data_IF_492092551184
#
_entry.id   IF_492092551184
#
_cell.length_a   1.000
_cell.length_b   1.000
_cell.length_c   1.000
_cell.angle_alpha   90.00
_cell.angle_beta   90.00
_cell.angle_gamma   90.00
#
_symmetry.space_group_name_H-M   'P 1'
#
loop_
_entity.id
_entity.type
_entity.pdbx_description
1 polymer ?
#
# COMPACT_ATOMS: atom_id res chain seq x y z
N UNK A 1 2.37 -5.82 15.10
CA UNK A 1 1.67 -4.70 15.02
C UNK A 1 2.15 -3.49 15.47
N UNK A 2 2.23 -2.53 14.87
CA UNK A 2 2.66 -1.25 15.50
C UNK A 2 1.43 -0.34 15.98
N UNK A 3 1.67 0.07 17.24
CA UNK A 3 0.59 0.76 18.12
C UNK A 3 0.27 2.11 17.86
N UNK A 4 -0.67 3.05 18.28
CA UNK A 4 -0.86 4.41 18.16
C UNK A 4 -0.28 5.33 18.34
N UNK A 5 0.68 4.60 19.36
CA UNK A 5 1.64 5.52 20.44
C UNK A 5 2.97 5.66 19.19
N UNK A 6 3.48 4.56 18.41
CA UNK A 6 4.37 4.23 17.66
C UNK A 6 3.97 5.00 16.33
N UNK A 7 3.05 5.23 15.98
CA UNK A 7 2.14 5.80 14.53
C UNK A 7 2.11 7.12 15.29
N UNK A 8 1.95 8.31 16.02
CA UNK A 8 1.63 9.65 16.45
C UNK A 8 3.36 9.68 16.34
N UNK A 9 4.15 8.86 17.14
CA UNK A 9 5.94 9.18 17.54
C UNK A 9 6.53 9.03 15.56
N UNK A 10 6.34 8.42 15.40
CA UNK A 10 6.34 8.41 13.56
C UNK A 10 5.96 9.36 13.13
N UNK A 11 4.90 9.94 13.26
CA UNK A 11 4.41 10.42 12.12
C UNK A 11 4.17 12.41 12.39
N UNK A 12 5.58 12.63 13.50
CA UNK A 12 5.63 13.56 14.24
C UNK A 12 7.37 14.10 13.93
N UNK A 13 7.52 12.89 13.46
CA UNK A 13 9.52 12.45 13.30
C UNK A 13 9.46 12.84 11.47
N UNK A 14 8.51 12.12 11.37
CA UNK A 14 8.65 11.87 9.64
C UNK A 14 8.64 12.92 8.89
N UNK A 15 9.93 13.51 8.06
CA UNK A 15 10.07 14.32 7.19
C UNK A 15 9.05 14.03 6.30
N UNK A 16 8.64 12.75 5.66
CA UNK A 16 8.07 12.70 4.33
C UNK A 16 6.61 11.96 4.59
N UNK A 17 5.72 12.24 3.72
CA UNK A 17 4.42 11.76 3.66
C UNK A 17 4.36 10.19 4.36
N UNK A 18 3.00 9.81 5.13
CA UNK A 18 3.57 8.21 5.79
C UNK A 18 2.21 7.82 4.72
N UNK A 19 2.80 6.34 4.51
CA UNK A 19 1.38 5.20 3.65
C UNK A 19 1.44 4.56 4.92
N UNK A 20 -0.09 4.53 5.78
CA UNK A 20 -0.50 3.68 6.73
C UNK A 20 -1.60 2.63 5.78
N UNK A 21 -1.09 1.53 6.29
CA UNK A 21 -1.83 0.17 5.63
C UNK A 21 -2.39 -0.23 6.86
N UNK A 22 -3.90 -0.05 6.64
CA UNK A 22 -4.81 -0.44 8.14
C UNK A 22 -5.52 -2.28 7.78
N UNK A 23 -4.23 -3.15 8.17
CA UNK A 23 -4.71 -4.47 8.65
C UNK A 23 -5.63 -4.68 9.65
N UNK A 24 -7.06 -4.23 9.71
CA UNK A 24 -7.86 -4.42 10.62
C UNK A 24 -9.30 -4.88 10.41
N UNK A 25 -10.30 -5.73 10.59
CA UNK A 25 -11.40 -5.35 10.41
C UNK A 25 -11.54 -4.29 11.25
N UNK A 26 -13.35 -3.83 10.07
CA UNK A 26 -14.61 -2.80 10.18
C UNK A 26 -13.37 -1.70 10.55
N UNK A 27 -12.41 -1.42 9.77
CA UNK A 27 -11.82 0.07 9.61
C UNK A 27 -12.48 1.07 10.87
N UNK A 28 -13.72 1.19 10.00
CA UNK A 28 -14.87 2.37 10.11
C UNK A 28 -15.35 3.08 11.47
N UNK A 29 -15.09 1.60 12.24
CA UNK A 29 -15.26 1.92 13.70
C UNK A 29 -14.17 2.39 14.62
N UNK A 30 -13.25 2.58 13.99
CA UNK A 30 -11.86 2.68 14.49
C UNK A 30 -10.57 3.94 13.68
N UNK A 31 -11.49 4.39 12.44
CA UNK A 31 -10.65 5.17 11.72
C UNK A 31 -10.24 6.63 12.15
N UNK A 32 -10.89 7.20 12.96
CA UNK A 32 -10.69 8.58 13.64
C UNK A 32 -9.30 8.41 14.91
N UNK A 33 -9.34 7.37 15.27
CA UNK A 33 -8.18 6.74 16.09
C UNK A 33 -6.91 6.83 15.38
N UNK A 34 -7.54 6.99 14.23
CA UNK A 34 -5.59 6.53 13.48
C UNK A 34 -5.48 8.23 12.79
N UNK A 35 -6.74 8.74 12.01
CA UNK A 35 -6.63 9.93 11.31
C UNK A 35 -6.65 11.08 12.27
N UNK A 36 -6.87 11.22 13.37
CA UNK A 36 -6.25 12.31 14.09
C UNK A 36 -4.66 12.37 14.34
N UNK A 37 -4.49 11.23 14.13
CA UNK A 37 -2.71 11.17 14.68
C UNK A 37 -1.94 11.44 13.34
N UNK A 38 -2.16 11.22 12.22
CA UNK A 38 -1.74 11.72 11.00
C UNK A 38 -1.76 13.23 10.50
N UNK A 39 -0.98 13.20 9.44
CA UNK A 39 -0.97 14.68 8.90
C UNK A 39 -1.50 15.16 7.63
N UNK A 40 -2.29 15.96 7.14
CA UNK A 40 -3.33 16.50 5.67
C UNK A 40 -1.73 15.90 4.90
N UNK A 41 -2.35 15.08 3.75
CA UNK A 41 -1.12 14.48 2.82
C UNK A 41 -0.66 13.21 3.33
N UNK A 42 -0.71 12.58 4.25
CA UNK A 42 -0.51 11.31 4.64
C UNK A 42 -1.34 10.37 3.92
N UNK A 43 -1.04 9.55 3.46
CA UNK A 43 -1.97 7.72 2.89
C UNK A 43 -2.32 7.03 3.76
N UNK A 44 -3.96 7.27 4.13
CA UNK A 44 -4.80 5.90 4.60
C UNK A 44 -5.24 4.98 3.83
N UNK A 45 -4.80 3.39 3.59
CA UNK A 45 -5.03 2.53 3.14
C UNK A 45 -5.62 1.51 3.57
N UNK A 46 -6.87 0.85 3.35
CA UNK A 46 -7.93 -0.08 4.03
C UNK A 46 -7.96 -0.69 2.97
N UNK A 47 -8.43 -2.13 3.85
CA UNK A 47 -8.88 -3.15 2.46
C UNK A 47 -10.21 -3.23 2.30
N UNK A 48 -11.05 -3.12 1.64
CA UNK A 48 -12.20 -2.77 1.43
C UNK A 48 -12.94 -3.95 1.53
N UNK A 49 -13.07 -5.91 1.73
CA UNK A 49 -13.00 -6.68 1.66
C UNK A 49 -13.19 -6.82 3.46
N UNK A 50 -12.53 -6.32 4.58
CA UNK A 50 -12.95 -6.09 5.96
C UNK A 50 -13.87 -4.82 6.06
N UNK A 51 -14.49 -4.18 5.36
CA UNK A 51 -15.37 -3.14 5.29
C UNK A 51 -16.98 -3.66 4.75
N UNK A 52 -17.91 -2.92 5.72
CA UNK A 52 -19.35 -3.63 5.18
C UNK A 52 -19.44 -2.31 3.73
N UNK A 53 -18.97 -1.13 4.37
CA UNK A 53 -19.34 0.17 3.62
C UNK A 53 -17.97 0.87 3.79
N UNK A 54 -17.42 0.26 2.75
CA UNK A 54 -15.87 0.88 2.48
C UNK A 54 -15.70 2.09 1.66
N UNK A 55 -16.87 2.77 0.67
CA UNK A 55 -17.00 3.97 0.75
C UNK A 55 -17.12 5.24 1.75
N UNK A 56 -17.66 4.89 2.35
CA UNK A 56 -17.78 5.54 4.28
C UNK A 56 -16.85 6.15 4.76
N UNK A 57 -16.18 4.52 4.80
CA UNK A 57 -14.45 4.92 5.50
C UNK A 57 -13.59 5.80 4.53
N UNK A 58 -13.80 5.84 3.40
CA UNK A 58 -13.06 6.27 2.13
C UNK A 58 -13.01 7.93 2.26
N UNK A 59 -14.62 8.08 2.22
CA UNK A 59 -14.59 9.66 2.86
C UNK A 59 -14.47 10.19 3.63
N UNK A 60 -14.33 9.32 4.71
CA UNK A 60 -14.28 9.79 6.17
C UNK A 60 -12.35 10.24 6.35
N UNK A 61 -11.55 9.59 5.04
CA UNK A 61 -10.34 9.29 4.68
C UNK A 61 -10.12 10.87 4.32
N UNK A 62 -11.00 11.28 3.21
CA UNK A 62 -10.85 12.39 2.25
C UNK A 62 -10.99 13.55 3.16
N UNK A 63 -12.40 13.18 3.67
CA UNK A 63 -12.53 14.60 5.18
C UNK A 63 -12.00 15.11 5.63
N UNK A 64 -10.98 14.42 6.05
CA UNK A 64 -9.45 14.37 7.36
C UNK A 64 -8.88 15.04 6.18
N UNK A 65 -8.77 15.50 4.92
CA UNK A 65 -7.22 16.01 4.40
C UNK A 65 -6.29 14.78 4.07
N UNK A 66 -6.07 13.23 4.40
CA UNK A 66 -5.76 12.58 3.95
C UNK A 66 -5.95 11.95 2.65
N UNK A 67 -5.07 11.03 1.68
CA UNK A 67 -4.94 10.74 0.76
C UNK A 67 -6.08 9.34 0.86
N UNK A 68 -7.01 8.58 0.14
CA UNK A 68 -7.63 7.54 0.22
C UNK A 68 -6.90 6.95 -0.47
N UNK A 69 -6.95 5.63 -0.25
CA UNK A 69 -5.97 4.24 -0.74
C UNK A 69 -6.87 3.06 -0.63
N UNK A 70 -6.43 1.97 -1.11
CA UNK A 70 -7.16 0.39 -0.92
C UNK A 70 -6.03 -0.54 -1.17
N UNK A 71 -6.37 -1.33 -0.14
CA UNK A 71 -4.80 -2.36 -0.54
C UNK A 71 -5.84 -3.72 -0.72
N UNK A 72 -5.63 -4.57 -1.98
CA UNK A 72 -6.26 -5.40 -2.46
C UNK A 72 -5.37 -6.79 -2.35
N UNK A 73 -6.43 -7.42 -1.02
CA UNK A 73 -5.32 -9.10 -1.28
C UNK A 73 -5.22 -9.53 -2.55
N UNK A 74 -4.61 -10.66 -2.22
CA UNK A 74 -4.44 -11.43 -3.14
C UNK A 74 -5.94 -12.33 -3.93
N UNK A 75 -6.40 -12.66 -3.00
CA UNK A 75 -8.01 -13.51 -3.55
C UNK A 75 -9.16 -12.59 -3.83
N UNK A 76 -8.87 -11.32 -3.62
CA UNK A 76 -9.83 -10.25 -4.02
C UNK A 76 -9.64 -9.76 -5.55
N UNK A 77 -10.40 -9.99 -6.33
CA UNK A 77 -10.97 -9.65 -7.50
C UNK A 77 -11.03 -8.00 -7.52
N UNK A 78 -10.17 -7.56 -8.82
CA UNK A 78 -10.52 -6.08 -9.01
C UNK A 78 -11.67 -5.94 -9.67
N UNK A 79 -12.75 -6.71 -10.14
CA UNK A 79 -14.29 -6.08 -10.22
C UNK A 79 -14.97 -6.21 -9.22
N UNK A 80 -14.73 -6.68 -7.84
CA UNK A 80 -15.25 -6.32 -6.96
C UNK A 80 -14.82 -4.28 -6.03
N UNK A 81 -14.37 -4.18 -6.60
CA UNK A 81 -13.63 -2.86 -6.43
C UNK A 81 -13.34 -1.57 -7.34
N UNK A 82 -14.07 -2.38 -8.52
CA UNK A 82 -13.67 -1.22 -9.96
C UNK A 82 -14.80 0.19 -9.37
N UNK A 83 -15.75 0.28 -8.38
CA UNK A 83 -16.31 1.75 -7.99
C UNK A 83 -15.73 2.48 -6.94
N UNK A 84 -14.69 1.49 -6.09
CA UNK A 84 -14.10 2.22 -5.27
C UNK A 84 -12.75 3.09 -5.88
N UNK A 85 -12.42 2.55 -7.09
CA UNK A 85 -10.97 2.73 -8.10
C UNK A 85 -11.33 4.61 -8.19
N UNK A 86 -12.62 4.91 -8.40
CA UNK A 86 -13.14 6.30 -8.60
C UNK A 86 -12.68 7.51 -7.36
N UNK A 87 -13.17 7.05 -6.33
CA UNK A 87 -13.03 7.36 -5.12
C UNK A 87 -11.26 7.76 -4.57
N UNK A 88 -10.11 6.53 -5.15
CA UNK A 88 -9.58 6.41 -4.36
C UNK A 88 -7.66 6.90 -5.47
N UNK A 89 -6.99 7.42 -4.53
CA UNK A 89 -5.81 7.63 -4.79
C UNK A 89 -4.62 6.85 -5.51
N UNK A 90 -4.76 5.83 -4.61
CA UNK A 90 -3.39 4.82 -4.59
C UNK A 90 -3.86 3.49 -4.18
N UNK A 91 -3.47 2.79 -5.02
CA UNK A 91 -3.98 1.10 -4.80
C UNK A 91 -2.99 0.24 -4.32
N UNK A 92 -2.66 -0.24 -3.44
CA UNK A 92 -1.58 -0.91 -2.51
C UNK A 92 -1.99 -2.61 -3.38
N UNK A 93 -1.80 -3.33 -3.80
CA UNK A 93 -1.39 -4.69 -4.12
C UNK A 93 -0.61 -5.36 -3.43
N UNK A 94 -1.19 -6.48 -2.97
CA UNK A 94 -1.06 -7.43 -2.23
C UNK A 94 -0.40 -8.45 -2.81
N UNK A 95 1.11 -9.02 -2.73
CA UNK A 95 1.07 -10.10 -3.66
C UNK A 95 1.31 -11.71 -2.82
N UNK A 96 1.47 -11.24 -1.37
CA UNK A 96 1.14 -12.25 -0.51
C UNK A 96 0.09 -11.87 0.20
N UNK A 97 -0.30 -13.29 1.06
CA UNK A 97 -1.49 -13.15 2.34
C UNK A 97 -0.64 -11.84 2.99
N UNK A 98 -1.66 -11.35 3.78
CA UNK A 98 -1.89 -10.19 4.61
C UNK A 98 -1.21 -11.09 5.95
N UNK A 99 -0.82 -10.28 7.41
CA UNK A 99 -0.58 -10.57 8.11
C UNK A 99 0.50 -11.22 8.65
N UNK A 100 1.43 -11.78 7.94
CA UNK A 100 2.68 -12.64 8.27
C UNK A 100 3.80 -11.79 7.04
N UNK A 101 4.86 -11.47 7.40
CA UNK A 101 5.58 -11.09 6.61
C UNK A 101 6.89 -12.64 6.08
N UNK A 102 7.54 -12.12 5.33
CA UNK A 102 8.66 -13.35 4.57
C UNK A 102 7.93 -14.41 3.67
N UNK A 103 6.56 -14.16 3.78
CA UNK A 103 6.09 -15.10 2.71
C UNK A 103 6.31 -15.36 1.36
N UNK A 104 6.27 -16.52 0.69
CA UNK A 104 6.75 -16.35 -0.98
C UNK A 104 5.62 -15.43 -1.75
N UNK A 105 6.00 -14.91 -2.82
CA UNK A 105 5.14 -13.92 -3.81
C UNK A 105 4.28 -15.10 -4.59
N UNK A 106 3.45 -14.71 -4.62
CA UNK A 106 1.79 -15.59 -5.57
C UNK A 106 1.66 -14.96 -7.09
N UNK A 107 1.96 -15.96 -7.48
CA UNK A 107 2.45 -15.78 -9.22
C UNK A 107 1.11 -15.20 -10.01
N UNK A 108 -0.04 -15.52 -9.49
CA UNK A 108 -0.95 -15.09 -9.75
C UNK A 108 -1.88 -13.74 -10.19
N UNK A 109 -1.15 -13.33 -8.79
CA UNK A 109 -0.94 -11.86 -8.74
C UNK A 109 -0.69 -10.51 -9.68
N UNK A 110 0.34 -11.08 -10.11
CA UNK A 110 0.82 -10.54 -11.55
C UNK A 110 0.31 -10.41 -12.31
N UNK A 111 -1.16 -11.07 -12.82
CA UNK A 111 -1.87 -10.89 -13.49
C UNK A 111 -3.33 -9.71 -13.11
N UNK A 112 -3.27 -9.61 -11.87
CA UNK A 112 -4.06 -8.62 -11.45
C UNK A 112 -3.21 -6.78 -11.63
N UNK A 113 -2.07 -6.63 -11.19
CA UNK A 113 -1.79 -5.96 -11.05
C UNK A 113 -1.39 -5.72 -13.19
N UNK A 114 -1.42 -6.03 -13.67
CA UNK A 114 -1.27 -5.84 -15.68
C UNK A 114 -2.76 -5.41 -15.81
N UNK A 115 -3.69 -6.23 -15.22
CA UNK A 115 -5.29 -5.35 -15.29
C UNK A 115 -5.59 -4.11 -14.47
N UNK A 116 -4.98 -4.00 -13.11
CA UNK A 116 -4.85 -2.15 -12.62
C UNK A 116 -3.49 -1.28 -13.40
N UNK A 117 -2.81 -1.56 -14.10
CA UNK A 117 -2.17 -1.24 -15.00
C UNK A 117 -2.84 -0.28 -16.39
N UNK A 118 -3.30 -1.29 -16.97
CA UNK A 118 -4.20 -1.16 -17.68
C UNK A 118 -5.77 0.13 -17.62
N UNK A 119 -6.09 0.04 -16.49
CA UNK A 119 -7.14 1.24 -15.49
C UNK A 119 -6.17 2.61 -15.10
N UNK A 120 -5.35 2.28 -15.31
CA UNK A 120 -4.59 3.21 -14.37
C UNK A 120 -5.02 5.03 -14.74
N UNK A 121 -4.67 5.35 -16.15
CA UNK A 121 -4.66 6.39 -16.19
C UNK A 121 -6.39 6.77 -16.71
N UNK A 122 -6.72 5.68 -16.83
CA UNK A 122 -8.63 6.08 -16.88
C UNK A 122 -9.13 6.49 -15.62
N UNK A 123 -8.62 5.72 -14.05
CA UNK A 123 -8.95 5.97 -12.99
C UNK A 123 -8.26 6.80 -12.76
N UNK A 124 -7.49 7.64 -12.79
CA UNK A 124 -6.26 8.22 -12.17
C UNK A 124 -5.42 7.97 -10.89
N UNK A 125 -4.91 7.08 -10.84
CA UNK A 125 -4.68 6.26 -9.91
C UNK A 125 -3.37 5.44 -9.99
N UNK A 126 -2.34 5.56 -8.27
CA UNK A 126 -0.87 5.00 -8.61
C UNK A 126 -1.57 3.49 -8.24
N UNK A 127 -0.19 2.59 -8.62
CA UNK A 127 -0.52 1.50 -8.04
C UNK A 127 0.84 1.10 -7.43
N UNK A 128 0.60 0.59 -6.31
CA UNK A 128 1.88 0.16 -5.61
C UNK A 128 2.18 -1.45 -5.08
N UNK A 129 3.02 -2.17 -4.93
CA UNK A 129 3.30 -3.43 -4.99
C UNK A 129 3.53 -3.30 -3.16
N UNK A 130 3.04 -4.39 -2.58
CA UNK A 130 3.15 -4.85 -1.25
C UNK A 130 3.40 -6.48 -1.16
N UNK A 131 4.48 -6.78 -0.43
CA UNK A 131 5.14 -7.99 0.02
C UNK A 131 5.58 -9.09 -1.04
N UNK A 132 6.78 -9.58 -1.10
CA UNK A 132 7.92 -10.60 -1.38
C UNK A 132 8.47 -9.46 -2.92
N UNK A 133 8.74 -8.56 -2.27
CA UNK A 133 8.71 -7.05 -3.49
C UNK A 133 10.82 -7.69 -2.92
N UNK A 134 11.27 -8.42 -4.09
CA UNK A 134 12.76 -8.29 -4.35
C UNK A 134 13.00 -7.63 -5.49
N UNK A 135 14.36 -7.81 -5.70
CA UNK A 135 14.97 -6.56 -6.69
C UNK A 135 13.96 -7.20 -8.15
N UNK A 136 13.91 -8.40 -8.65
CA UNK A 136 13.52 -8.81 -9.68
C UNK A 136 12.34 -8.49 -10.02
N UNK A 137 11.37 -8.25 -9.12
CA UNK A 137 9.92 -7.71 -8.80
C UNK A 137 10.00 -6.18 -9.49
N UNK A 138 11.01 -5.71 -8.79
CA UNK A 138 11.05 -4.31 -9.19
C UNK A 138 11.61 -3.83 -10.69
N UNK A 139 13.01 -4.83 -10.87
CA UNK A 139 13.22 -4.73 -12.39
C UNK A 139 11.83 -5.14 -13.32
N UNK A 140 11.53 -6.01 -12.73
CA UNK A 140 9.63 -6.50 -14.07
C UNK A 140 8.95 -5.71 -14.24
N UNK A 141 8.40 -4.62 -13.43
CA UNK A 141 7.16 -4.04 -12.39
C UNK A 141 7.46 -3.04 -12.45
N UNK A 142 8.22 -2.04 -12.46
CA UNK A 142 8.73 -0.36 -12.60
C UNK A 142 8.65 -0.12 -13.93
N UNK A 143 9.39 -0.72 -15.13
CA UNK A 143 9.21 -0.18 -16.27
C UNK A 143 7.55 -0.46 -16.71
N UNK A 144 6.58 -1.37 -16.49
CA UNK A 144 5.44 -1.72 -16.74
C UNK A 144 4.33 -0.27 -16.11
N UNK A 145 4.75 0.63 -15.08
CA UNK A 145 4.12 1.58 -14.76
C UNK A 145 4.04 1.71 -13.53
N UNK A 146 4.36 0.38 -12.15
CA UNK A 146 4.07 0.37 -11.04
C UNK A 146 4.59 1.90 -10.40
N UNK A 147 4.16 2.31 -9.47
CA UNK A 147 4.22 3.75 -9.03
C UNK A 147 5.58 3.58 -7.76
N UNK A 148 5.41 2.25 -7.43
CA UNK A 148 6.28 2.19 -5.47
C UNK A 148 5.73 0.64 -5.22
N UNK A 149 7.19 0.22 -4.22
CA UNK A 149 7.50 -0.64 -3.90
C UNK A 149 7.53 -0.53 -2.36
N UNK A 150 6.56 -1.49 -1.62
CA UNK A 150 7.11 -1.45 -0.18
C UNK A 150 7.98 -2.60 0.23
N UNK A 151 9.46 -1.69 0.95
CA UNK A 151 10.86 -2.77 0.67
C UNK A 151 9.99 -3.10 2.60
N UNK A 152 10.01 -4.73 2.60
CA UNK A 152 9.91 -5.26 3.35
C UNK A 152 11.42 -6.47 3.93
N UNK A 153 11.00 -7.35 4.32
CA UNK A 153 12.09 -8.28 5.10
C UNK A 153 12.55 -9.15 3.79
N UNK A 154 12.01 -8.84 2.73
CA UNK A 154 12.53 -10.06 1.10
C UNK A 154 14.27 -9.30 0.26
N UNK A 155 13.66 -8.02 0.31
CA UNK A 155 14.88 -6.71 0.23
C UNK A 155 15.68 -5.75 1.46
N UNK A 156 15.26 -5.44 2.80
CA UNK A 156 15.53 -4.12 3.64
C UNK A 156 15.38 -4.49 4.65
N UNK A 157 14.80 -5.39 5.41
CA UNK A 157 15.34 -5.55 6.68
C UNK A 157 15.92 -6.90 7.15
N UNK A 158 17.14 -6.89 8.08
CA UNK A 158 17.37 -8.22 8.35
C UNK A 158 18.89 -8.87 7.31
N UNK A 159 19.37 -7.53 6.86
CA UNK A 159 20.25 -7.67 6.10
C UNK A 159 21.48 -7.44 6.71
N UNK A 160 22.49 -7.50 5.90
CA UNK A 160 24.27 -7.30 6.43
C UNK A 160 24.64 -5.89 5.87
N UNK A 161 24.00 -5.33 4.73
CA UNK A 161 23.98 -4.02 4.70
C UNK A 161 23.09 -3.21 5.32
N UNK A 162 23.67 -1.90 5.14
CA UNK A 162 23.26 -0.57 5.64
C UNK A 162 21.45 -0.56 4.95
N UNK A 163 20.51 0.42 5.69
CA UNK A 163 19.65 0.54 4.94
C UNK A 163 20.17 1.66 3.06
N UNK A 164 20.73 2.69 4.02
CA UNK A 164 20.70 3.98 2.92
C UNK A 164 21.91 3.02 1.70
N UNK A 165 22.51 1.79 1.76
CA UNK A 165 23.73 1.12 1.27
C UNK A 165 22.31 0.78 -0.11
N UNK A 166 21.27 -0.25 0.56
CA UNK A 166 20.37 -0.93 0.24
C UNK A 166 19.32 0.27 -1.08
N UNK A 167 19.10 1.36 -0.46
CA UNK A 167 18.14 1.79 -1.13
C UNK A 167 19.43 2.58 -2.25
N UNK A 168 20.48 3.11 -2.10
CA UNK A 168 21.11 3.16 -2.70
C UNK A 168 21.16 2.53 -4.56
N UNK A 169 21.80 0.75 -3.96
CA UNK A 169 21.45 -0.11 -4.68
C UNK A 169 20.02 -0.66 -5.51
N UNK A 170 19.41 -0.29 -4.74
CA UNK A 170 17.72 -0.40 -5.43
C UNK A 170 17.54 1.04 -6.31
N UNK A 171 17.97 2.42 -6.40
CA UNK A 171 17.92 3.38 -7.12
C UNK A 171 18.84 3.22 -8.59
N UNK A 172 19.86 2.41 -8.42
CA UNK A 172 20.62 2.07 -9.70
C UNK A 172 20.44 0.74 -10.55
N UNK A 173 19.32 0.40 -10.11
CA UNK A 173 18.85 -1.01 -10.78
C UNK A 173 18.31 -0.55 -12.30
N UNK A 174 18.96 -1.34 -13.17
CA UNK A 174 18.45 -0.71 -14.82
C UNK A 174 17.27 -1.14 -15.14
N UNK A 175 16.51 -0.64 -15.79
CA UNK A 175 15.04 -1.07 -16.28
C UNK A 175 15.43 -0.91 -18.21
#
# INVERSE_FOLDING_TARGET
AMSLNDMRYIASAAKKPLDVHLMIEHPNNHINLFLKNLRKGDTVYIHPEAEYHPSTTLQSIIDAGMIPGIAINPGTSIETVMEMLRIVKKVLVMSVNPGNAGQMYLPYVGKKITKLLALKDEMDIQIFWDGACGADKIIEYAPKGVDGFVLGTTLLFGRDQSYGETLKNIRELKF
#
